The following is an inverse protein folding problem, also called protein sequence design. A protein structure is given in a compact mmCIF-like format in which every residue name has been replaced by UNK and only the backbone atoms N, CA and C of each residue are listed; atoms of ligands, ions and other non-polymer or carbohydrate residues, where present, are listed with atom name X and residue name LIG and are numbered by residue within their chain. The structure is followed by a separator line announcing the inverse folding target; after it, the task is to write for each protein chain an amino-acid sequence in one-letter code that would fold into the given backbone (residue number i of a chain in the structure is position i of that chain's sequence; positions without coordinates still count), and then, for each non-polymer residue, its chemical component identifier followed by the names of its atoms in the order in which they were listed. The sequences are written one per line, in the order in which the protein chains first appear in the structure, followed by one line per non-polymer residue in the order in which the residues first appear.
data_IF_505190855733
#
_entry.id   IF_505190855733
#
_cell.length_a   1.000
_cell.length_b   1.000
_cell.length_c   1.000
_cell.angle_alpha   90.00
_cell.angle_beta   90.00
_cell.angle_gamma   90.00
#
_symmetry.space_group_name_H-M   'P 1'
#
loop_
_entity.id
_entity.type
_entity.pdbx_description
1 polymer ?
#
# COMPACT_ATOMS: atom_id res chain seq x y z
N UNK A 1 6.35 8.06 -7.03
CA UNK A 1 6.22 9.55 -7.28
C UNK A 1 5.36 10.19 -6.29
N UNK A 2 3.82 10.22 -5.96
CA UNK A 2 2.95 10.79 -4.95
C UNK A 2 3.75 10.97 -3.51
N UNK A 3 4.63 9.62 -3.19
CA UNK A 3 5.04 10.31 -1.92
C UNK A 3 6.15 10.58 -1.85
N UNK A 4 7.04 11.01 -3.12
CA UNK A 4 8.27 12.09 -2.80
C UNK A 4 7.62 13.27 -3.25
N UNK A 5 6.53 13.52 -3.97
CA UNK A 5 6.13 15.31 -3.89
C UNK A 5 5.54 15.41 -3.13
N UNK A 6 5.01 14.20 -1.90
CA UNK A 6 4.54 14.78 -0.41
C UNK A 6 5.90 15.39 0.64
N UNK A 7 7.51 14.92 0.00
CA UNK A 7 8.15 15.24 0.70
C UNK A 7 8.73 14.22 1.30
N UNK A 8 8.94 12.77 1.34
CA UNK A 8 9.69 11.26 1.52
C UNK A 8 10.65 11.15 0.70
N UNK A 9 11.59 10.64 1.54
CA UNK A 9 12.93 10.42 0.83
C UNK A 9 12.72 9.33 0.20
N UNK A 10 13.50 9.60 -0.95
CA UNK A 10 13.62 8.60 -1.93
C UNK A 10 13.85 7.00 -1.33
N UNK A 11 14.88 6.71 -0.22
CA UNK A 11 15.77 6.56 0.51
C UNK A 11 15.04 5.47 1.60
N UNK A 12 13.65 6.38 1.88
CA UNK A 12 12.75 6.05 3.25
C UNK A 12 11.40 5.18 1.99
N UNK A 13 11.23 5.82 1.00
CA UNK A 13 10.49 5.04 0.32
C UNK A 13 10.58 3.42 -0.50
N UNK A 14 12.04 3.62 -0.97
CA UNK A 14 12.79 2.10 -0.87
C UNK A 14 13.17 1.11 -0.05
N UNK A 15 13.66 1.64 1.27
CA UNK A 15 13.47 0.80 2.31
C UNK A 15 12.25 0.23 2.84
N UNK A 16 11.32 1.09 2.97
CA UNK A 16 9.50 -0.01 2.90
C UNK A 16 9.08 -0.59 1.63
N UNK A 17 9.80 -0.14 0.87
CA UNK A 17 9.44 -1.23 -0.74
C UNK A 17 10.23 -2.81 -0.56
N UNK A 18 11.21 -2.56 -0.40
CA UNK A 18 12.51 -3.34 -0.19
C UNK A 18 12.34 -4.26 1.55
N UNK A 19 12.13 -3.98 2.65
CA UNK A 19 12.51 -4.43 3.65
C UNK A 19 10.88 -4.60 4.45
N UNK A 20 9.81 -5.15 4.03
CA UNK A 20 8.89 -5.84 4.54
C UNK A 20 8.98 -6.69 5.62
N UNK A 21 10.29 -6.93 5.86
CA UNK A 21 10.57 -7.89 6.99
C UNK A 21 11.15 -7.20 8.11
N UNK A 22 11.63 -6.26 7.80
CA UNK A 22 11.73 -5.21 9.04
C UNK A 22 11.56 -5.57 10.52
N UNK A 23 11.92 -6.28 11.56
CA UNK A 23 11.66 -6.20 12.75
C UNK A 23 11.12 -5.34 13.41
N UNK A 24 10.92 -4.33 12.80
CA UNK A 24 10.04 -2.79 13.56
C UNK A 24 9.01 -2.58 13.04
N UNK A 25 8.69 -3.76 12.19
CA UNK A 25 7.09 -3.27 11.53
C UNK A 25 6.22 -4.42 11.92
N UNK A 26 5.35 -3.95 12.66
CA UNK A 26 4.65 -5.39 13.62
C UNK A 26 3.76 -6.19 12.89
N UNK A 27 3.27 -7.12 13.02
CA UNK A 27 2.46 -8.48 12.52
C UNK A 27 1.71 -8.20 11.71
N UNK A 28 0.97 -7.23 12.31
CA UNK A 28 -0.37 -6.42 11.72
C UNK A 28 -0.16 -5.33 10.79
N UNK A 29 0.62 -5.02 11.26
CA UNK A 29 1.34 -4.31 9.54
C UNK A 29 1.75 -4.36 8.60
N UNK A 30 2.59 -5.38 8.59
CA UNK A 30 2.88 -6.65 7.58
C UNK A 30 2.18 -6.91 6.46
N UNK A 31 1.04 -7.53 7.58
CA UNK A 31 -0.07 -7.83 7.23
C UNK A 31 -1.13 -7.11 5.76
N UNK A 32 -0.93 -5.90 6.57
CA UNK A 32 -2.15 -4.81 5.76
C UNK A 32 -1.33 -4.59 4.52
N UNK A 33 0.44 -4.24 5.02
CA UNK A 33 1.01 -3.79 3.64
C UNK A 33 1.26 -4.93 2.41
N UNK A 34 1.16 -6.45 2.70
CA UNK A 34 1.22 -7.59 2.02
C UNK A 34 -0.36 -7.52 0.93
N UNK A 35 -1.43 -7.17 1.74
CA UNK A 35 -2.56 -7.29 1.55
C UNK A 35 -2.76 -5.96 0.12
N UNK A 36 -2.64 -4.65 0.78
CA UNK A 36 -2.42 -3.77 0.03
C UNK A 36 -1.56 -3.89 -1.20
N UNK A 37 -0.39 -4.37 -1.11
CA UNK A 37 0.34 -4.72 -2.42
C UNK A 37 -0.33 -5.94 -3.33
N UNK A 38 -0.77 -6.79 -2.96
CA UNK A 38 -1.78 -7.92 -3.63
C UNK A 38 -2.69 -7.11 -4.23
N UNK A 39 -3.49 -5.77 -3.55
CA UNK A 39 -4.70 -4.98 -4.44
C UNK A 39 -4.32 -4.28 -5.15
N UNK A 40 -2.83 -3.74 -4.95
CA UNK A 40 -2.61 -3.36 -6.34
C UNK A 40 -1.85 -3.78 -7.62
N UNK A 41 -1.51 -4.80 -7.07
CA UNK A 41 -0.70 -5.45 -8.68
C UNK A 41 -1.92 -7.12 -8.96
N UNK A 42 -2.78 -6.97 -8.38
CA UNK A 42 -3.38 -8.27 -8.31
C UNK A 42 -5.08 -8.21 -7.46
N UNK A 43 -5.60 -7.57 -7.66
CA UNK A 43 -6.62 -7.31 -7.59
C UNK A 43 -7.65 -8.63 -7.18
N UNK A 44 -7.95 -9.02 -9.19
CA UNK A 44 -8.78 -10.53 -9.09
C UNK A 44 -8.19 -11.68 -8.58
N UNK A 45 -7.23 -11.48 -7.93
CA UNK A 45 -6.80 -12.97 -6.89
C UNK A 45 -6.54 -12.84 -5.87
N UNK A 46 -7.41 -11.85 -4.94
CA UNK A 46 -7.82 -11.77 -3.13
C UNK A 46 -9.10 -12.48 -3.05
N UNK A 47 -8.93 -13.24 -2.25
CA UNK A 47 -9.68 -14.36 -1.46
C UNK A 47 -10.54 -13.95 -0.61
N UNK A 48 -12.16 -14.32 -0.63
CA UNK A 48 -12.72 -13.77 1.05
C UNK A 48 -11.94 -14.02 1.93
N UNK A 49 -11.57 -15.00 2.05
CA UNK A 49 -10.37 -15.38 3.07
C UNK A 49 -9.25 -14.61 3.78
N UNK A 50 -8.35 -13.86 2.52
CA UNK A 50 -7.13 -13.20 2.58
C UNK A 50 -8.34 -11.96 3.40
N UNK A 51 -9.52 -11.30 2.82
CA UNK A 51 -9.59 -10.09 3.43
C UNK A 51 -10.32 -10.86 5.18
N UNK A 52 -10.85 -11.61 5.23
CA UNK A 52 -11.56 -12.08 6.81
C UNK A 52 -9.94 -12.38 7.53
N UNK A 53 -8.82 -12.23 7.12
CA UNK A 53 -7.86 -12.85 7.78
C UNK A 53 -7.34 -11.65 8.04
N UNK A 54 -7.39 -10.72 7.54
CA UNK A 54 -7.09 -9.52 8.22
C UNK A 54 -8.11 -8.75 9.74
N UNK A 55 -8.90 -9.09 9.82
CA UNK A 55 -10.10 -9.11 11.11
C UNK A 55 -10.09 -10.01 12.26
N UNK A 56 -8.56 -11.17 11.89
CA UNK A 56 -7.75 -11.50 12.78
C UNK A 56 -6.47 -10.74 13.68
N UNK A 57 -6.10 -9.83 13.17
CA UNK A 57 -5.44 -9.09 13.25
C UNK A 57 -5.79 -7.36 13.99
N UNK A 58 -7.48 -7.37 14.04
CA UNK A 58 -8.52 -6.44 15.01
C UNK A 58 -8.46 -5.50 13.74
N UNK A 59 -8.79 -5.65 12.59
CA UNK A 59 -9.55 -4.72 11.72
C UNK A 59 -10.57 -5.01 11.76
N UNK A 60 -11.54 -3.43 11.47
CA UNK A 60 -12.29 -3.82 10.96
C UNK A 60 -12.93 -3.46 9.80
N UNK A 61 -14.64 -3.91 8.96
CA UNK A 61 -14.51 -3.93 8.00
C UNK A 61 -14.07 -2.23 7.23
N UNK A 62 -15.07 -1.16 8.25
CA UNK A 62 -14.43 0.48 7.58
C UNK A 62 -13.09 0.44 7.34
N UNK A 63 -12.08 -0.42 8.44
CA UNK A 63 -10.56 0.11 8.27
C UNK A 63 -10.15 -0.78 7.39
N UNK A 64 -10.86 -1.69 6.67
CA UNK A 64 -10.46 -2.17 5.33
C UNK A 64 -10.53 -1.52 4.44
N UNK A 65 -12.09 -0.91 4.27
CA UNK A 65 -12.27 -0.38 3.68
C UNK A 65 -11.52 1.24 3.41
N UNK A 66 -11.01 1.46 4.09
CA UNK A 66 -10.19 3.29 4.43
C UNK A 66 -8.81 2.63 3.91
N UNK A 67 -8.43 1.23 3.82
CA UNK A 67 -6.52 1.27 3.69
C UNK A 67 -6.74 0.81 2.11
N UNK A 68 -7.56 0.45 1.76
CA UNK A 68 -8.12 0.07 0.33
C UNK A 68 -8.36 1.23 -0.48
N UNK A 69 -9.20 2.17 -0.38
CA UNK A 69 -9.41 3.95 -0.29
C UNK A 69 -7.87 4.47 -0.51
N UNK A 70 -7.58 4.53 0.46
CA UNK A 70 -6.05 4.97 0.59
C UNK A 70 -4.87 4.42 -0.40
N UNK A 71 -4.67 3.43 -0.72
CA UNK A 71 -4.12 2.50 -1.46
C UNK A 71 -4.19 2.96 -3.17
N UNK A 72 -5.65 2.65 -3.10
CA UNK A 72 -6.05 3.28 -5.09
C UNK A 72 -6.26 4.17 -4.92
N UNK A 73 -6.23 5.88 -4.14
CA UNK A 73 -5.82 7.14 -4.55
C UNK A 73 -4.01 7.36 -4.72
N UNK A 74 -3.63 6.40 -3.77
CA UNK A 74 -2.31 6.38 -4.40
C UNK A 74 -1.60 5.94 -5.91
N UNK A 75 -2.53 4.73 -6.22
CA UNK A 75 -1.90 4.46 -7.43
C UNK A 75 -2.60 4.81 -8.35
N UNK A 76 -3.82 5.81 -8.26
CA UNK A 76 -4.50 6.67 -9.32
C UNK A 76 -3.60 7.95 -9.36
N UNK A 77 -2.57 8.55 -8.49
CA UNK A 77 -2.34 9.54 -8.36
C UNK A 77 -1.20 9.09 -9.58
N UNK A 78 -0.19 7.94 -8.74
CA UNK A 78 0.84 7.30 -9.57
C UNK A 78 0.58 7.48 -11.07
N UNK A 79 -0.48 6.72 -11.61
CA UNK A 79 -0.91 6.69 -13.47
C UNK A 79 -0.92 7.93 -13.51
N UNK A 80 -1.66 8.76 -12.99
CA UNK A 80 -1.90 10.42 -13.02
C UNK A 80 -0.64 11.34 -13.64
N UNK A 81 0.12 10.82 -12.89
CA UNK A 81 1.44 11.96 -12.94
C UNK A 81 2.39 10.79 -13.72
N UNK A 82 2.31 9.69 -14.03
CA UNK A 82 2.53 8.86 -15.19
C UNK A 82 2.80 9.47 -16.75
N UNK A 83 1.19 9.70 -16.59
CA UNK A 83 0.59 9.52 -17.68
C UNK A 83 1.06 11.23 -18.26
N UNK A 84 1.15 12.37 -16.92
CA UNK A 84 1.28 13.75 -17.53
C UNK A 84 3.05 13.73 -17.66
N UNK A 85 4.37 12.54 -17.53
CA UNK A 85 5.45 12.67 -18.06
C UNK A 85 6.16 13.90 -17.08
N UNK A 86 5.94 14.15 -16.09
CA UNK A 86 6.43 15.18 -15.62
C UNK A 86 7.63 14.29 -14.68
N UNK A 87 8.51 15.05 -15.47
CA UNK A 87 9.86 14.71 -15.00
C UNK A 87 9.76 15.30 -13.10
N UNK A 88 10.60 14.16 -12.59
CA UNK A 88 10.58 14.01 -11.25
C UNK A 88 12.21 15.72 -11.07
N UNK A 89 11.66 16.40 -11.49
CA UNK A 89 12.60 18.24 -11.11
C UNK A 89 13.05 17.71 -9.21
#
# INVERSE_FOLDING_TARGET
MALSMMGFSQERIDDLTKNLEDPDISPRDKKILEYAKKATLTPHRITDAETEELKSFGLTDSQIVEMLGVMELFTGYNKFLDSLAVPLS
#
